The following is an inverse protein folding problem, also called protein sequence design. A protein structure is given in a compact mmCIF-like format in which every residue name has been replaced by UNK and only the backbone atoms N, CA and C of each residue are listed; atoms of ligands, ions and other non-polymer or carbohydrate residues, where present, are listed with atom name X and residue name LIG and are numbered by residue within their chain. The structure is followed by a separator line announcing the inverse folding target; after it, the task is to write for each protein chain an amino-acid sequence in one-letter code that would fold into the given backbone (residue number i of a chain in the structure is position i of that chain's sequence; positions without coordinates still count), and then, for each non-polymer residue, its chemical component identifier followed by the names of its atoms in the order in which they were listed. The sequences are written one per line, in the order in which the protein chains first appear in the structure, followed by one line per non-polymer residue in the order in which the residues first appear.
data_IF_735314809534
#
_entry.id   IF_735314809534
#
_cell.length_a   1.000
_cell.length_b   1.000
_cell.length_c   1.000
_cell.angle_alpha   90.00
_cell.angle_beta   90.00
_cell.angle_gamma   90.00
#
_symmetry.space_group_name_H-M   'P 1'
#
loop_
_entity.id
_entity.type
_entity.pdbx_description
1 polymer ?
#
# COMPACT_ATOMS: atom_id res chain seq x y z
N UNK A 1 21.14 2.30 19.42
CA UNK A 1 19.65 2.85 18.65
C UNK A 1 19.21 4.49 19.22
N UNK A 2 18.48 4.98 18.52
CA UNK A 2 18.61 6.41 18.58
C UNK A 2 17.21 6.75 19.50
N UNK A 3 16.31 5.90 19.46
CA UNK A 3 15.33 5.80 20.37
C UNK A 3 15.01 5.65 21.71
N UNK A 4 16.27 5.21 22.27
CA UNK A 4 16.39 4.14 23.04
C UNK A 4 16.49 4.90 24.72
N UNK A 5 16.44 6.74 24.26
CA UNK A 5 16.01 7.52 25.36
C UNK A 5 14.71 7.32 25.32
N UNK A 6 13.96 7.10 24.92
CA UNK A 6 12.39 7.32 25.04
C UNK A 6 11.60 6.18 25.24
N UNK A 7 11.20 5.70 26.85
CA UNK A 7 10.26 4.72 27.25
C UNK A 7 9.19 4.32 26.79
N UNK A 8 8.49 5.43 26.67
CA UNK A 8 6.81 5.49 26.05
C UNK A 8 6.96 6.41 24.88
N UNK A 9 7.76 5.76 24.00
CA UNK A 9 7.41 6.23 22.35
C UNK A 9 6.57 4.36 21.75
N UNK A 10 6.03 5.01 20.62
CA UNK A 10 5.92 3.75 19.72
C UNK A 10 6.75 3.95 18.33
N UNK A 11 7.35 2.95 18.14
CA UNK A 11 7.86 3.17 16.58
C UNK A 11 7.57 2.64 15.32
N UNK A 12 7.26 2.75 14.51
CA UNK A 12 6.98 2.27 13.27
C UNK A 12 8.32 3.05 11.78
N UNK A 13 8.78 1.53 11.44
CA UNK A 13 9.49 2.04 10.37
C UNK A 13 9.12 1.61 8.90
N UNK A 14 9.27 2.52 8.08
CA UNK A 14 8.94 2.06 7.01
C UNK A 14 9.92 1.60 6.20
N UNK A 15 9.79 0.36 6.28
CA UNK A 15 10.69 -0.81 6.00
C UNK A 15 10.88 -1.48 4.53
N UNK A 16 11.26 -0.74 3.39
CA UNK A 16 10.83 -1.53 2.07
C UNK A 16 12.34 -2.98 1.70
N UNK A 17 11.50 -3.90 1.50
CA UNK A 17 13.39 -5.03 0.67
C UNK A 17 12.81 -5.76 2.22
N UNK A 18 12.60 -5.82 3.21
CA UNK A 18 12.39 -6.51 4.43
C UNK A 18 11.76 -7.56 4.32
N UNK A 19 11.95 -9.08 4.15
CA UNK A 19 10.99 -10.31 4.26
C UNK A 19 10.37 -10.70 5.37
N UNK A 20 9.40 -11.07 6.02
CA UNK A 20 9.07 -11.83 6.81
C UNK A 20 9.93 -12.57 7.36
N UNK A 21 11.27 -13.65 7.04
CA UNK A 21 12.52 -14.04 7.75
C UNK A 21 12.63 -13.07 8.07
N UNK A 22 13.52 -12.29 7.70
CA UNK A 22 13.94 -11.36 8.28
C UNK A 22 13.44 -10.30 9.59
N UNK A 23 12.19 -10.20 9.63
CA UNK A 23 11.34 -9.78 10.56
C UNK A 23 11.29 -9.35 11.81
N UNK A 24 12.08 -10.54 12.14
CA UNK A 24 12.38 -10.67 14.12
C UNK A 24 13.38 -9.80 14.24
N UNK A 25 14.48 -9.55 13.16
CA UNK A 25 15.42 -8.83 13.67
C UNK A 25 15.12 -7.28 13.72
N UNK A 26 13.80 -7.01 12.68
CA UNK A 26 13.57 -5.59 13.16
C UNK A 26 12.80 -5.17 14.30
N UNK A 27 11.72 -6.06 14.43
CA UNK A 27 10.45 -5.77 15.57
C UNK A 27 10.70 -6.73 16.86
N UNK A 28 11.16 -7.34 16.65
CA UNK A 28 11.39 -9.09 17.67
C UNK A 28 11.47 -7.79 19.18
N UNK A 29 11.04 -8.20 20.24
CA UNK A 29 10.56 -8.21 21.67
C UNK A 29 12.14 -7.85 21.93
N UNK A 30 13.12 -8.34 21.63
CA UNK A 30 14.27 -8.68 22.23
C UNK A 30 15.63 -7.82 21.70
N UNK A 31 15.55 -8.16 20.47
CA UNK A 31 16.86 -7.54 19.08
C UNK A 31 16.05 -6.44 18.55
N UNK A 32 14.95 -6.20 18.09
CA UNK A 32 14.18 -5.18 17.09
C UNK A 32 14.58 -3.81 17.78
N UNK A 33 14.75 -3.52 16.53
CA UNK A 33 14.82 -2.21 16.53
C UNK A 33 13.74 -0.69 16.47
N UNK A 34 12.54 -1.54 16.21
CA UNK A 34 11.12 -0.77 16.17
C UNK A 34 10.39 -1.57 16.87
N UNK A 35 9.39 -0.96 16.99
CA UNK A 35 8.32 -1.45 17.66
C UNK A 35 7.13 -2.55 16.89
N UNK A 36 7.28 -1.94 15.57
CA UNK A 36 6.71 -2.88 14.26
C UNK A 36 7.20 -2.02 12.70
N UNK A 37 7.22 -2.40 11.18
CA UNK A 37 7.28 -1.80 10.46
C UNK A 37 6.33 -2.15 9.47
N UNK A 38 6.19 -1.12 8.48
CA UNK A 38 5.54 -0.77 7.15
C UNK A 38 6.49 -1.82 6.55
N UNK A 39 5.49 -3.24 6.17
CA UNK A 39 6.14 -4.27 4.81
C UNK A 39 5.99 -3.66 4.09
N UNK A 40 6.72 -4.06 2.36
CA UNK A 40 5.76 -3.85 0.96
C UNK A 40 5.92 -4.98 -0.02
N UNK A 41 5.85 -6.14 0.98
CA UNK A 41 6.07 -7.73 -0.28
C UNK A 41 4.70 -7.66 -0.74
N UNK A 42 3.31 -7.32 0.04
CA UNK A 42 2.51 -7.23 -0.99
C UNK A 42 2.09 -6.21 -1.95
N UNK A 43 2.91 -5.16 -1.98
CA UNK A 43 3.11 -4.19 -2.94
C UNK A 43 3.30 -4.43 -3.99
N UNK A 44 4.25 -5.11 -4.57
CA UNK A 44 4.07 -6.13 -5.81
C UNK A 44 2.66 -6.72 -6.65
N UNK A 45 1.45 -6.55 -5.61
CA UNK A 45 0.56 -7.03 -6.20
C UNK A 45 -0.90 -6.13 -6.48
N UNK A 46 -0.10 -4.81 -6.15
CA UNK A 46 -0.98 -3.26 -6.83
C UNK A 46 -1.44 -3.62 -8.54
N UNK A 47 -0.94 -4.67 -9.21
CA UNK A 47 -1.20 -4.40 -10.47
C UNK A 47 -0.45 -3.53 -11.22
N UNK A 48 0.67 -2.86 -10.76
CA UNK A 48 1.95 -2.01 -11.35
C UNK A 48 1.91 -2.49 -12.77
N UNK A 49 1.80 -4.00 -13.11
CA UNK A 49 2.61 -4.55 -14.09
C UNK A 49 1.45 -4.45 -15.19
N UNK A 50 0.23 -4.45 -14.63
CA UNK A 50 -0.98 -5.18 -15.08
C UNK A 50 -1.53 -6.21 -14.99
N UNK A 51 -2.67 -6.72 -14.42
CA UNK A 51 -3.44 -7.69 -13.65
C UNK A 51 -4.56 -7.41 -12.72
N UNK A 52 -5.12 -8.07 -12.81
CA UNK A 52 -6.33 -8.80 -11.41
C UNK A 52 -5.50 -8.97 -10.30
N UNK A 53 -6.20 -8.52 -9.40
CA UNK A 53 -5.51 -8.80 -7.85
C UNK A 53 -5.01 -10.66 -8.15
N UNK A 54 -3.79 -10.80 -7.85
CA UNK A 54 -3.56 -12.30 -7.25
C UNK A 54 -3.95 -12.79 -5.79
N UNK A 55 -4.67 -13.07 -5.35
CA UNK A 55 -5.58 -13.09 -4.15
C UNK A 55 -4.68 -14.51 -3.21
N UNK A 56 -4.69 -15.58 -4.09
CA UNK A 56 -3.66 -16.31 -3.59
C UNK A 56 -1.99 -16.09 -3.04
N UNK A 57 -1.71 -14.82 -4.01
CA UNK A 57 -0.80 -14.73 -3.15
C UNK A 57 -0.30 -13.51 -2.17
N UNK A 58 -1.67 -13.03 -2.17
CA UNK A 58 -1.73 -12.04 -1.16
C UNK A 58 -2.12 -12.64 -0.15
N UNK A 59 -3.09 -13.89 -0.11
CA UNK A 59 -3.06 -14.68 1.01
C UNK A 59 -2.06 -14.96 1.89
N UNK A 60 -1.06 -15.55 0.68
CA UNK A 60 0.21 -16.11 1.06
C UNK A 60 1.34 -15.24 1.95
N UNK A 61 1.31 -14.24 1.56
CA UNK A 61 2.06 -13.03 1.70
C UNK A 61 1.23 -12.43 3.14
N UNK A 62 -0.02 -11.97 3.38
CA UNK A 62 -0.11 -12.12 4.82
C UNK A 62 -0.12 -13.17 5.74
N UNK A 63 -0.66 -14.12 5.41
CA UNK A 63 -0.13 -15.24 6.52
C UNK A 63 0.80 -15.85 6.58
N UNK A 64 2.14 -15.26 5.97
CA UNK A 64 3.31 -15.51 6.19
C UNK A 64 3.98 -14.43 7.17
N UNK A 65 3.88 -13.56 6.98
CA UNK A 65 3.71 -11.95 8.45
C UNK A 65 3.03 -12.31 9.41
N UNK A 66 2.19 -12.78 9.16
CA UNK A 66 1.20 -13.01 10.41
C UNK A 66 1.77 -14.12 11.24
N UNK A 67 2.38 -15.44 10.86
CA UNK A 67 3.32 -16.17 11.42
C UNK A 67 4.27 -16.19 11.35
N UNK A 68 5.08 -15.29 11.19
CA UNK A 68 6.60 -15.11 11.52
C UNK A 68 6.87 -14.34 12.24
N UNK A 69 5.80 -13.44 12.67
CA UNK A 69 5.99 -12.43 14.05
C UNK A 69 5.45 -12.76 15.15
N UNK A 70 4.48 -14.11 15.10
CA UNK A 70 3.29 -15.14 16.08
C UNK A 70 4.21 -14.96 17.14
N UNK A 71 3.81 -14.29 18.35
CA UNK A 71 4.73 -14.38 20.02
C UNK A 71 5.85 -14.06 19.42
N UNK A 72 6.58 -13.58 18.50
CA UNK A 72 7.92 -12.77 18.62
C UNK A 72 8.20 -11.41 18.22
N UNK A 73 7.41 -10.52 17.80
CA UNK A 73 6.92 -9.58 17.29
C UNK A 73 5.76 -8.88 16.95
N UNK A 74 5.93 -8.01 16.27
CA UNK A 74 4.33 -6.66 15.93
C UNK A 74 4.07 -6.25 14.72
N UNK A 75 3.06 -6.80 13.61
CA UNK A 75 2.59 -6.22 12.34
C UNK A 75 2.22 -4.79 12.80
N UNK A 76 2.46 -4.02 11.80
CA UNK A 76 2.09 -2.92 11.30
C UNK A 76 0.80 -3.12 10.24
N UNK A 77 -0.74 -3.23 10.45
CA UNK A 77 -1.52 -3.54 9.00
C UNK A 77 -1.92 -2.62 8.41
N UNK A 78 -1.64 -2.11 7.30
CA UNK A 78 -2.13 -1.24 6.44
C UNK A 78 -2.73 -1.49 4.84
N UNK A 79 -3.71 -1.10 4.27
CA UNK A 79 -3.24 -1.28 2.80
C UNK A 79 -4.11 0.48 2.24
N UNK A 80 -3.23 1.23 2.98
CA UNK A 80 -3.81 2.34 2.02
C UNK A 80 -2.43 3.25 2.61
N UNK A 81 -1.88 4.03 1.80
CA UNK A 81 -0.95 5.15 1.79
C UNK A 81 -1.15 6.36 0.56
N UNK A 82 -0.09 7.51 1.32
CA UNK A 82 -0.12 8.73 0.06
C UNK A 82 0.80 8.27 -0.96
N UNK A 83 1.45 6.60 -0.86
CA UNK A 83 2.18 6.02 -1.99
C UNK A 83 1.42 5.24 -2.89
N UNK A 84 0.55 5.30 -2.64
CA UNK A 84 -0.07 3.86 -3.05
C UNK A 84 -1.76 4.97 -3.87
N UNK A 85 -2.04 3.97 -5.09
CA UNK A 85 -3.30 4.53 -5.38
C UNK A 85 -4.53 3.51 -4.22
N UNK A 86 -6.09 3.92 -4.46
CA UNK A 86 -6.81 3.87 -2.98
C UNK A 86 -7.25 1.88 -3.63
N UNK A 87 -7.43 1.39 -2.19
CA UNK A 87 -7.24 0.09 -2.10
C UNK A 87 -8.58 -0.36 -2.79
N UNK A 88 -9.46 0.05 -2.75
CA UNK A 88 -11.15 -0.34 -3.16
C UNK A 88 -11.11 -0.20 -4.45
N UNK A 89 -10.33 0.75 -5.39
CA UNK A 89 -10.01 1.01 -6.57
C UNK A 89 -9.21 -0.06 -7.83
N UNK A 90 -8.73 -0.32 -6.84
CA UNK A 90 -7.33 -1.60 -7.50
C UNK A 90 -7.62 -3.16 -6.83
N UNK A 91 -7.79 -3.30 -5.69
CA UNK A 91 -8.44 -4.25 -5.05
C UNK A 91 -9.42 -4.95 -5.28
N UNK A 92 -10.59 -4.12 -4.93
CA UNK A 92 -12.24 -4.39 -4.91
C UNK A 92 -12.62 -4.08 -6.16
N UNK A 93 -14.02 -3.57 -6.26
CA UNK A 93 -14.84 -2.54 -6.99
C UNK A 93 -15.30 -1.62 -6.47
N UNK A 94 -14.92 -0.34 -7.28
CA UNK A 94 -15.11 1.36 -6.96
C UNK A 94 -16.32 1.63 -7.82
N UNK A 95 -16.63 0.92 -8.38
CA UNK A 95 -18.50 0.95 -8.67
C UNK A 95 -19.60 0.74 -8.27
N UNK A 96 -20.12 -0.85 -9.04
CA UNK A 96 -21.01 -1.03 -8.59
C UNK A 96 -21.44 -1.61 -6.98
N UNK A 97 -20.09 -2.21 -6.29
CA UNK A 97 -19.75 -3.23 -4.98
C UNK A 97 -18.76 -1.90 -4.51
N UNK A 98 -18.94 -1.22 -4.58
CA UNK A 98 -17.50 -0.01 -3.87
C UNK A 98 -18.09 -0.19 -2.51
N UNK A 99 -18.77 -0.12 -1.51
CA UNK A 99 -19.32 0.00 -0.52
C UNK A 99 -19.28 -1.52 0.16
N UNK A 100 -19.59 -2.68 -0.06
CA UNK A 100 -19.39 -3.94 -0.06
C UNK A 100 -17.97 -3.74 -0.41
N UNK A 101 -17.10 -4.03 -1.15
CA UNK A 101 -15.79 -4.38 -1.34
C UNK A 101 -15.05 -3.59 -0.27
N UNK A 102 -14.80 -2.10 -0.04
CA UNK A 102 -14.40 -1.04 0.84
C UNK A 102 -14.46 -2.09 2.37
N UNK A 103 -15.67 -2.65 2.32
CA UNK A 103 -15.87 -3.49 3.72
C UNK A 103 -15.37 -4.49 4.30
N UNK A 104 -15.38 -5.25 3.30
CA UNK A 104 -14.86 -6.70 2.73
C UNK A 104 -13.00 -6.73 3.26
N UNK A 105 -12.33 -5.39 2.54
CA UNK A 105 -10.97 -5.30 2.54
C UNK A 105 -10.77 -4.45 4.35
N UNK A 106 -11.54 -3.85 4.64
CA UNK A 106 -11.62 -3.27 6.05
C UNK A 106 -11.59 -4.24 6.93
N UNK A 107 -12.29 -5.38 6.92
CA UNK A 107 -12.80 -6.68 7.64
C UNK A 107 -11.17 -7.57 7.52
N UNK A 108 -11.10 -7.59 6.05
CA UNK A 108 -9.43 -8.77 6.19
C UNK A 108 -8.48 -8.51 6.80
N UNK A 109 -8.10 -6.93 6.58
CA UNK A 109 -6.69 -6.19 7.43
C UNK A 109 -6.95 -6.06 8.38
N UNK A 110 -7.98 -5.20 9.11
CA UNK A 110 -7.95 -5.11 10.27
C UNK A 110 -8.29 -6.15 11.42
N UNK A 111 -8.22 -6.74 11.06
CA UNK A 111 -9.02 -8.51 11.96
C UNK A 111 -7.81 -9.41 11.99
N UNK A 112 -6.87 -9.20 11.58
CA UNK A 112 -5.54 -9.70 11.72
C UNK A 112 -4.40 -8.90 13.11
N UNK A 113 -3.81 -10.02 13.66
CA UNK A 113 -3.13 -9.48 14.30
C UNK A 113 -1.93 -8.57 14.35
N UNK A 114 -2.23 -7.34 14.95
CA UNK A 114 -1.36 -5.73 14.74
C UNK A 114 -1.91 -5.04 15.34
N UNK A 115 -1.28 -3.86 14.37
CA UNK A 115 -1.81 -2.28 14.87
C UNK A 115 -2.45 -1.84 13.58
N UNK A 116 -3.62 -1.34 13.42
CA UNK A 116 -3.86 -1.22 11.98
C UNK A 116 -3.72 0.29 11.94
N UNK A 117 -3.48 0.52 10.55
CA UNK A 117 -3.60 2.23 10.37
C UNK A 117 -4.67 2.17 9.34
N UNK A 118 -5.37 3.61 9.17
CA UNK A 118 -6.57 3.99 8.21
C UNK A 118 -5.55 5.43 7.70
N UNK A 119 -5.72 5.12 6.40
CA UNK A 119 -5.36 6.39 5.59
C UNK A 119 -6.56 7.30 5.04
N UNK A 120 -6.52 8.58 5.49
CA UNK A 120 -7.49 9.84 5.08
C UNK A 120 -8.40 9.17 3.63
N UNK A 121 -9.28 8.98 4.26
CA UNK A 121 -10.87 8.85 2.99
C UNK A 121 -10.83 7.25 2.67
N UNK A 122 -9.81 6.44 3.39
CA UNK A 122 -10.20 4.91 3.23
C UNK A 122 -11.23 4.54 4.10
N UNK A 123 -12.04 5.08 5.02
CA UNK A 123 -12.93 5.22 5.90
C UNK A 123 -13.91 5.12 5.78
N UNK A 124 -14.48 6.42 4.54
CA UNK A 124 -15.22 6.76 3.15
C UNK A 124 -15.01 5.88 2.08
N UNK A 125 -14.10 5.27 1.68
CA UNK A 125 -14.25 4.18 0.01
C UNK A 125 -13.46 5.19 -0.43
N UNK A 126 -12.78 6.20 -0.56
CA UNK A 126 -12.41 7.34 -1.72
C UNK A 126 -11.85 6.30 -2.67
N UNK A 127 -11.85 6.81 -3.71
CA UNK A 127 -11.38 5.77 -4.97
C UNK A 127 -10.64 6.28 -6.04
N UNK A 128 -10.24 5.97 -7.19
CA UNK A 128 -9.12 6.78 -7.26
C UNK A 128 -9.53 7.94 -8.02
N UNK A 129 -8.90 8.89 -8.45
CA UNK A 129 -9.18 10.11 -9.32
C UNK A 129 -9.07 10.10 -10.54
N UNK A 130 -10.06 9.77 -11.52
CA UNK A 130 -9.05 9.82 -13.08
C UNK A 130 -9.49 11.36 -13.72
N UNK A 131 -8.15 11.87 -13.68
CA UNK A 131 -8.03 12.69 -14.56
C UNK A 131 -7.20 12.58 -16.29
N UNK A 132 -7.85 13.04 -17.27
CA UNK A 132 -7.93 13.23 -18.74
C UNK A 132 -6.13 13.03 -19.35
N UNK A 133 -5.98 14.35 -18.56
CA UNK A 133 -4.88 15.32 -18.93
C UNK A 133 -3.76 15.64 -18.17
N UNK A 134 -2.15 14.76 -18.58
CA UNK A 134 -1.11 14.45 -17.62
C UNK A 134 -0.68 15.84 -16.57
N UNK A 135 -1.28 16.90 -17.50
CA UNK A 135 -0.88 18.45 -16.41
C UNK A 135 -1.78 18.45 -15.53
N UNK A 136 -2.37 17.72 -14.93
CA UNK A 136 -3.94 17.77 -13.33
C UNK A 136 -3.16 16.60 -12.83
N UNK A 137 -1.83 15.69 -13.38
CA UNK A 137 -1.18 15.15 -12.17
C UNK A 137 -0.41 16.35 -11.72
N UNK A 138 0.13 15.69 -10.32
CA UNK A 138 1.61 16.40 -9.72
C UNK A 138 2.79 15.75 -9.66
N UNK A 139 2.75 14.30 -9.88
CA UNK A 139 3.75 13.13 -9.42
C UNK A 139 4.70 13.51 -10.34
N UNK A 140 6.11 13.87 -9.77
CA UNK A 140 6.58 14.05 -10.75
C UNK A 140 7.22 12.96 -11.42
N UNK A 141 7.33 11.65 -10.46
CA UNK A 141 7.34 10.42 -11.43
C UNK A 141 6.21 9.85 -12.26
N UNK A 142 5.16 10.05 -12.29
CA UNK A 142 4.33 10.04 -13.19
C UNK A 142 4.42 10.69 -14.65
N UNK A 143 4.90 12.06 -14.04
CA UNK A 143 5.13 12.87 -15.10
C UNK A 143 6.41 12.51 -16.53
N UNK A 144 7.36 12.09 -15.31
CA UNK A 144 8.47 11.63 -16.19
C UNK A 144 8.41 10.12 -16.77
N UNK A 145 7.79 9.64 -16.08
CA UNK A 145 7.12 8.49 -16.99
C UNK A 145 6.16 8.47 -18.18
N UNK A 146 5.28 9.32 -18.31
CA UNK A 146 4.38 9.88 -19.08
C UNK A 146 5.15 10.59 -20.74
N UNK A 147 6.11 11.53 -20.25
CA UNK A 147 7.58 11.79 -21.01
C UNK A 147 8.19 10.73 -21.45
N UNK A 148 8.90 9.76 -20.81
CA UNK A 148 9.53 8.75 -21.95
C UNK A 148 9.00 7.67 -22.27
N UNK A 149 7.67 7.56 -22.14
CA UNK A 149 6.83 6.66 -22.65
C UNK A 149 6.28 7.48 -24.45
N UNK A 150 5.91 8.66 -24.24
CA UNK A 150 5.79 9.41 -25.12
C UNK A 150 6.47 9.32 -25.70
N UNK A 151 7.56 9.54 -25.58
CA UNK A 151 9.62 9.78 -26.30
C UNK A 151 9.82 8.05 -27.50
N UNK A 152 9.10 7.22 -26.56
CA UNK A 152 9.29 5.69 -27.17
C UNK A 152 7.80 6.00 -28.41
N UNK A 153 7.23 6.88 -28.48
CA UNK A 153 5.99 6.58 -29.42
C UNK A 153 4.63 5.81 -28.67
N UNK A 154 4.54 5.62 -27.62
CA UNK A 154 3.07 5.42 -27.44
C UNK A 154 2.18 6.53 -27.06
N UNK A 155 0.55 6.36 -27.73
CA UNK A 155 -0.48 7.04 -27.54
C UNK A 155 -0.75 7.71 -26.11
N UNK A 156 -1.12 8.54 -26.09
CA UNK A 156 -1.14 9.26 -24.77
C UNK A 156 -2.51 8.32 -24.36
N UNK A 157 -3.46 7.80 -24.61
CA UNK A 157 -4.58 7.01 -24.36
C UNK A 157 -4.12 5.70 -23.46
N UNK A 158 -3.04 5.32 -24.38
CA UNK A 158 -2.32 3.84 -23.79
C UNK A 158 -1.42 4.27 -22.66
N UNK A 159 -1.00 5.41 -22.18
CA UNK A 159 -0.11 5.61 -21.43
C UNK A 159 -1.07 6.34 -20.23
N UNK A 160 -2.06 6.83 -20.34
CA UNK A 160 -3.03 7.46 -19.25
C UNK A 160 -3.62 6.20 -18.68
N UNK A 161 -4.26 5.23 -19.74
CA UNK A 161 -4.58 3.79 -18.91
C UNK A 161 -3.66 3.27 -17.52
N UNK A 162 -2.66 3.54 -17.94
CA UNK A 162 -1.60 2.69 -16.87
C UNK A 162 -1.28 4.39 -15.55
N UNK A 163 -1.32 5.16 -16.03
CA UNK A 163 -1.30 6.41 -15.11
C UNK A 163 -2.50 6.60 -14.16
N UNK A 164 -3.76 5.96 -14.59
CA UNK A 164 -5.41 5.77 -14.15
C UNK A 164 -5.01 4.55 -12.88
N UNK A 165 -4.09 3.41 -12.86
CA UNK A 165 -3.84 2.57 -12.50
C UNK A 165 -3.28 2.68 -11.66
N UNK A 166 -1.69 3.65 -11.43
CA UNK A 166 -0.61 3.44 -10.50
C UNK A 166 -0.16 5.04 -9.84
N UNK A 167 -1.08 5.71 -10.39
CA UNK A 167 -0.25 7.56 -10.12
C UNK A 167 -0.95 7.60 -8.56
N UNK A 168 0.47 8.20 -7.58
CA UNK A 168 0.00 8.22 -6.52
C UNK A 168 -0.87 9.44 -5.98
N UNK A 169 -1.06 10.30 -7.32
CA UNK A 169 -1.97 11.36 -6.79
C UNK A 169 -3.00 10.90 -6.54
N UNK A 170 -3.41 9.55 -6.80
CA UNK A 170 -5.28 8.81 -6.24
C UNK A 170 -5.26 8.87 -4.90
N UNK A 171 -4.43 8.81 -4.26
CA UNK A 171 -4.26 9.10 -2.55
C UNK A 171 -4.34 10.33 -2.21
N UNK A 172 -3.84 11.51 -2.93
CA UNK A 172 -3.41 12.83 -2.61
C UNK A 172 -4.47 14.09 -3.21
N UNK A 173 -5.46 13.38 -3.63
CA UNK A 173 -6.69 14.34 -3.64
C UNK A 173 -7.37 14.77 -2.23
N UNK A 174 -8.17 15.89 -2.43
CA UNK A 174 -8.33 16.33 -1.30
C UNK A 174 -9.40 15.21 -0.28
N UNK A 175 -9.30 15.79 0.73
CA UNK A 175 -10.78 15.24 1.68
C UNK A 175 -12.04 15.51 1.58
#
# INVERSE_FOLDING_TARGET
NTFAGYPHIMTVGEANGVSAEEAEDWVGESNGIFSMIFQFEHFGLWGIEGGELDLPELKRILSNWQSALEGKGWNALFIENHDQPRAVSVWGDDGKYRVDSAKALAAMYFLMKGTPFIYQGQEIGMTNAIFFEIDDYDDVSIKNDYRIQKEKGRSHEDIMKAVWKKSRDHARTPM
#
